data_IF_921420895569
#
_entry.id   IF_921420895569
#
_cell.length_a   1.000
_cell.length_b   1.000
_cell.length_c   1.000
_cell.angle_alpha   90.00
_cell.angle_beta   90.00
_cell.angle_gamma   90.00
#
_symmetry.space_group_name_H-M   'P 1'
#
loop_
_entity.id
_entity.type
_entity.pdbx_description
1 polymer ?
#
# COMPACT_ATOMS: atom_id res chain seq x y z
N UNK A 1 13.65 -3.53 -15.20
CA UNK A 1 12.84 -2.40 -15.03
C UNK A 1 13.71 -1.00 -15.21
N UNK A 2 13.37 -0.06 -15.47
CA UNK A 2 12.87 1.02 -14.98
C UNK A 2 11.71 1.48 -14.82
N UNK A 3 11.38 2.19 -14.02
CA UNK A 3 10.06 2.87 -13.84
C UNK A 3 10.01 4.73 -13.52
N UNK A 4 9.26 5.23 -14.23
CA UNK A 4 9.57 6.54 -14.48
C UNK A 4 8.87 7.12 -13.03
N UNK A 5 9.23 7.94 -12.12
CA UNK A 5 8.93 8.91 -10.81
C UNK A 5 8.76 10.29 -11.19
N UNK A 6 8.38 10.89 -11.14
CA UNK A 6 8.05 12.58 -10.81
C UNK A 6 7.77 12.89 -9.12
N UNK A 7 8.13 14.23 -9.12
CA UNK A 7 7.52 15.08 -7.63
C UNK A 7 6.12 16.01 -8.71
N UNK A 8 5.48 16.02 -7.86
CA UNK A 8 4.08 16.84 -8.16
C UNK A 8 4.13 18.47 -7.31
N UNK A 9 4.80 18.87 -6.74
CA UNK A 9 5.19 19.83 -5.82
C UNK A 9 6.13 19.90 -5.22
N UNK A 10 6.74 21.53 -5.57
CA UNK A 10 7.64 22.23 -4.96
C UNK A 10 7.92 21.89 -3.48
N UNK A 11 9.16 22.11 -2.95
CA UNK A 11 9.40 22.39 -1.75
C UNK A 11 9.67 21.06 -0.70
N UNK A 12 9.57 19.73 -1.82
CA UNK A 12 9.29 18.23 -0.73
C UNK A 12 10.82 17.37 -1.99
N UNK A 13 12.08 18.39 -2.46
CA UNK A 13 13.26 17.88 -3.00
C UNK A 13 13.91 17.08 -1.91
N UNK A 14 13.77 17.64 -0.77
CA UNK A 14 14.86 16.82 0.40
C UNK A 14 14.30 15.24 1.02
N UNK A 15 13.08 15.31 0.49
CA UNK A 15 12.59 13.85 0.70
C UNK A 15 13.29 12.56 0.04
N UNK A 16 13.54 11.70 -0.07
CA UNK A 16 13.99 10.52 -0.51
C UNK A 16 13.12 10.03 -1.26
N UNK A 17 13.71 9.87 -2.67
CA UNK A 17 12.88 9.11 -3.49
C UNK A 17 12.28 7.30 -2.52
N UNK A 18 11.28 6.54 -2.66
CA UNK A 18 11.34 5.27 -2.42
C UNK A 18 12.62 4.44 -2.94
N UNK A 19 13.13 3.40 -2.17
CA UNK A 19 14.62 2.55 -2.01
C UNK A 19 14.05 1.27 -1.86
N UNK A 20 14.96 0.06 -2.23
CA UNK A 20 15.04 -0.65 -1.47
C UNK A 20 15.91 -0.60 -0.42
N UNK A 21 15.82 -1.20 0.76
CA UNK A 21 16.92 -0.97 1.60
C UNK A 21 18.20 -1.85 1.78
N UNK A 22 18.04 -3.41 1.17
CA UNK A 22 18.90 -4.29 0.78
C UNK A 22 18.54 -4.90 -0.70
N UNK A 23 19.53 -5.65 -1.02
CA UNK A 23 19.16 -6.52 -1.89
C UNK A 23 18.24 -7.07 -2.25
N UNK A 24 17.44 -7.97 -0.96
CA UNK A 24 16.73 -9.35 -0.52
C UNK A 24 15.55 -8.11 -0.53
N UNK A 25 15.15 -6.99 -0.38
CA UNK A 25 13.84 -6.42 -0.12
C UNK A 25 13.14 -6.40 -1.23
N UNK A 26 11.92 -6.68 -1.13
CA UNK A 26 10.63 -6.82 -2.31
C UNK A 26 9.84 -5.22 -1.91
N UNK A 27 9.66 -4.68 -0.61
CA UNK A 27 9.08 -3.11 -0.84
C UNK A 27 9.91 -2.33 -0.55
N UNK A 28 9.45 -1.02 -0.91
CA UNK A 28 10.31 0.63 -0.80
C UNK A 28 9.24 1.64 0.49
N UNK A 29 10.42 2.01 1.86
CA UNK A 29 9.45 2.69 2.19
C UNK A 29 8.87 3.67 1.38
N UNK A 30 8.04 4.42 1.48
CA UNK A 30 7.52 5.94 0.93
C UNK A 30 7.13 7.15 2.42
N UNK A 31 7.10 7.82 1.99
CA UNK A 31 7.50 9.13 2.92
C UNK A 31 6.42 10.07 2.80
N UNK A 32 6.11 10.46 3.99
CA UNK A 32 5.19 11.55 3.90
C UNK A 32 5.46 12.98 3.77
N UNK A 33 4.98 13.69 2.64
CA UNK A 33 4.86 14.73 2.00
C UNK A 33 4.16 16.05 2.78
N UNK A 34 4.18 16.03 3.47
CA UNK A 34 3.56 17.21 4.42
C UNK A 34 4.03 18.11 5.08
N UNK A 35 3.21 19.67 4.90
CA UNK A 35 4.22 20.72 5.26
C UNK A 35 4.31 20.91 6.66
N UNK A 36 2.82 20.47 7.58
CA UNK A 36 2.70 20.31 9.63
C UNK A 36 1.98 19.07 9.31
N UNK A 37 3.03 18.36 10.71
CA UNK A 37 2.03 17.70 11.20
C UNK A 37 0.94 17.23 11.25
N UNK A 38 1.24 16.10 10.68
CA UNK A 38 -1.21 15.29 10.40
C UNK A 38 -1.28 14.30 11.62
N UNK A 39 -1.99 14.68 12.14
CA UNK A 39 -3.06 13.81 13.35
C UNK A 39 -3.98 12.93 13.63
N UNK A 40 -3.45 11.99 13.55
CA UNK A 40 -4.89 10.84 13.03
C UNK A 40 -5.48 10.71 14.74
N UNK A 41 -6.15 10.50 15.00
CA UNK A 41 -7.21 10.42 16.39
C UNK A 41 -6.98 8.98 16.42
N UNK A 42 -7.63 8.17 17.47
CA UNK A 42 -8.18 6.74 17.74
C UNK A 42 -9.63 6.89 17.13
N UNK A 43 -9.34 5.40 16.16
CA UNK A 43 -10.66 5.12 15.50
C UNK A 43 -10.79 6.40 13.72
N UNK A 44 -9.77 7.25 13.91
CA UNK A 44 -9.64 7.72 12.44
C UNK A 44 -9.15 7.39 11.18
N UNK A 45 -9.50 8.27 10.06
CA UNK A 45 -9.09 7.73 9.01
C UNK A 45 -8.16 8.76 7.93
N UNK A 46 -6.84 9.30 7.63
CA UNK A 46 -6.41 10.41 7.10
C UNK A 46 -5.77 9.65 5.59
N UNK A 47 -5.65 10.76 5.07
CA UNK A 47 -5.42 10.74 3.64
C UNK A 47 -3.89 11.47 3.22
N UNK A 48 -3.19 10.83 3.85
CA UNK A 48 -1.15 11.30 3.70
C UNK A 48 -0.78 11.89 2.14
N UNK A 49 -0.38 12.96 1.59
CA UNK A 49 0.49 12.95 0.79
C UNK A 49 1.53 12.75 0.65
N UNK A 50 2.14 12.06 -0.30
CA UNK A 50 3.21 11.88 -0.94
C UNK A 50 4.51 12.67 -1.87
N UNK A 51 3.78 13.28 -2.56
CA UNK A 51 4.19 14.08 -3.66
C UNK A 51 4.95 13.58 -4.73
N UNK A 52 3.82 12.39 -5.35
CA UNK A 52 4.78 10.97 -5.88
C UNK A 52 4.12 10.36 -6.57
N UNK A 53 4.40 11.02 -7.83
CA UNK A 53 3.60 9.90 -9.34
C UNK A 53 3.96 8.99 -10.04
N UNK A 54 4.16 7.79 -10.30
CA UNK A 54 4.62 7.06 -11.31
C UNK A 54 3.96 6.92 -12.35
N UNK A 55 4.79 6.12 -13.27
CA UNK A 55 4.07 5.57 -14.55
C UNK A 55 4.61 3.97 -14.58
N UNK A 56 3.72 3.09 -14.65
CA UNK A 56 4.47 1.81 -14.65
C UNK A 56 3.75 1.56 -16.03
N UNK A 57 4.49 -0.05 -16.71
CA UNK A 57 4.74 -0.37 -17.86
C UNK A 57 3.42 -1.06 -17.53
N UNK A 58 2.40 -1.41 -18.56
CA UNK A 58 1.16 -2.16 -18.79
C UNK A 58 1.55 -4.00 -18.22
N UNK A 59 0.88 -4.18 -17.69
CA UNK A 59 1.10 -5.63 -16.98
C UNK A 59 1.91 -5.93 -15.77
N UNK A 60 1.94 -4.52 -15.10
CA UNK A 60 2.51 -4.53 -13.45
C UNK A 60 1.37 -3.66 -13.16
N UNK A 61 1.51 -3.53 -11.49
CA UNK A 61 0.82 -2.94 -10.71
C UNK A 61 1.77 -2.53 -9.46
N UNK A 62 1.54 -1.23 -8.79
CA UNK A 62 2.14 -1.10 -7.42
C UNK A 62 1.08 -1.31 -6.53
N UNK A 63 1.40 -1.90 -5.56
CA UNK A 63 0.74 -2.26 -4.07
C UNK A 63 1.97 -1.34 -3.04
N UNK A 64 0.62 -0.49 -2.40
CA UNK A 64 0.76 0.13 -1.03
C UNK A 64 0.53 -1.01 0.05
N UNK A 65 1.35 -0.86 1.15
CA UNK A 65 1.40 -2.04 2.06
C UNK A 65 1.66 -1.45 3.38
N UNK A 66 0.95 -1.57 4.56
CA UNK A 66 1.12 -1.07 5.84
C UNK A 66 2.74 -1.62 5.87
N UNK A 67 3.28 -0.98 7.17
CA UNK A 67 4.80 -1.25 7.23
C UNK A 67 4.51 -2.08 8.48
N UNK A 68 5.09 -3.41 8.90
CA UNK A 68 4.91 -3.83 10.34
C UNK A 68 4.99 -3.08 11.37
N UNK A 69 6.22 -2.27 11.80
CA UNK A 69 6.46 -1.26 12.69
C UNK A 69 5.61 -0.66 13.22
N UNK A 70 4.93 0.11 12.35
CA UNK A 70 3.91 0.93 12.78
C UNK A 70 2.19 0.41 13.02
N UNK A 71 2.29 -1.07 12.26
CA UNK A 71 0.95 -1.64 12.79
C UNK A 71 1.26 -2.23 13.90
N UNK A 72 2.63 -2.99 14.34
CA UNK A 72 2.20 -3.75 15.53
C UNK A 72 2.80 -2.55 16.80
N UNK A 73 3.13 -1.15 16.97
CA UNK A 73 3.80 -0.61 17.75
C UNK A 73 2.91 0.42 17.84
N UNK A 74 2.23 0.82 17.00
CA UNK A 74 0.95 2.14 17.35
C UNK A 74 -0.41 1.73 16.82
N UNK A 75 -0.28 0.50 16.24
CA UNK A 75 -1.60 0.38 15.38
C UNK A 75 -2.41 1.10 14.27
N UNK A 76 -1.18 1.46 13.48
CA UNK A 76 -1.84 2.33 12.53
C UNK A 76 -1.11 1.86 11.21
N UNK A 77 -1.89 1.47 10.25
CA UNK A 77 -1.51 0.75 9.23
C UNK A 77 -2.73 1.26 7.95
N UNK A 78 -1.70 1.25 6.47
CA UNK A 78 -2.91 1.53 5.02
C UNK A 78 -4.24 0.80 5.41
N UNK A 79 -5.56 1.24 5.36
CA UNK A 79 -6.76 0.79 5.68
C UNK A 79 -7.17 0.11 4.11
N UNK A 80 -6.49 0.47 3.23
CA UNK A 80 -6.61 -0.27 1.83
C UNK A 80 -5.34 -0.60 1.42
N UNK A 81 -5.12 -2.29 2.49
CA UNK A 81 -4.10 -2.98 2.30
C UNK A 81 -4.10 -4.26 1.96
N UNK A 82 -3.67 -4.65 0.78
CA UNK A 82 -3.37 -3.44 -0.41
C UNK A 82 -4.24 -3.00 -1.04
N UNK A 83 -3.38 -1.16 -0.66
CA UNK A 83 -3.58 -0.42 -2.02
C UNK A 83 -3.33 -0.92 -3.37
N UNK A 84 -4.25 -0.46 -4.42
CA UNK A 84 -3.62 -0.46 -5.72
C UNK A 84 -3.68 0.34 -6.24
N UNK A 85 -2.37 0.58 -6.99
CA UNK A 85 -1.82 1.67 -8.01
C UNK A 85 -1.79 1.24 -9.73
N UNK A 86 -2.65 1.08 -10.84
CA UNK A 86 -2.84 0.95 -11.76
C UNK A 86 -1.66 1.32 -12.84
N UNK A 87 -1.27 0.40 -13.89
CA UNK A 87 -0.25 1.19 -14.42
C UNK A 87 -0.21 2.26 -15.86
N UNK A 88 -1.97 2.70 -15.54
CA UNK A 88 -2.85 4.52 -15.75
C UNK A 88 -2.73 4.77 -15.41
N UNK A 89 -2.36 4.95 -14.26
CA UNK A 89 -2.84 5.97 -13.10
C UNK A 89 -1.35 6.87 -12.98
N UNK A 90 -1.45 8.31 -13.16
CA UNK A 90 -1.00 9.47 -13.25
C UNK A 90 -1.24 10.35 -11.85
N UNK A 91 -2.09 10.06 -11.37
CA UNK A 91 -2.00 10.85 -10.52
C UNK A 91 -1.38 10.54 -8.87
N UNK A 92 -1.32 11.75 -7.97
CA UNK A 92 -0.02 11.79 -6.98
C UNK A 92 -0.23 9.98 -5.94
N UNK A 93 0.31 9.46 -5.92
CA UNK A 93 0.60 8.25 -4.89
C UNK A 93 0.09 9.17 -3.22
N UNK A 94 -1.10 8.56 -2.68
CA UNK A 94 -1.46 9.13 -1.23
C UNK A 94 -1.95 7.87 -0.71
N UNK A 95 -1.45 7.38 0.69
CA UNK A 95 -1.67 7.17 2.00
C UNK A 95 -3.02 7.29 2.37
N UNK A 96 -3.88 5.99 2.67
CA UNK A 96 -5.09 6.37 3.67
C UNK A 96 -4.65 4.88 4.43
N UNK A 97 -4.51 5.81 5.51
CA UNK A 97 -4.10 5.41 7.30
C UNK A 97 -5.19 5.72 7.87
N UNK A 98 -4.77 4.41 8.91
CA UNK A 98 -6.27 4.22 9.86
C UNK A 98 -5.42 4.41 11.23
N UNK A 99 -5.91 4.55 12.01
CA UNK A 99 -4.87 4.73 13.61
C UNK A 99 -6.58 3.80 14.10
N UNK A 100 -5.91 2.40 14.73
CA UNK A 100 -6.72 1.33 15.87
C UNK A 100 -6.29 1.50 16.83
N UNK A 101 -4.83 1.98 17.19
CA UNK A 101 -4.72 2.49 18.45
C UNK A 101 -5.91 3.09 19.65
N UNK A 102 -5.24 3.19 20.53
CA UNK A 102 -5.91 3.89 21.60
C UNK A 102 -5.02 5.28 22.26
N UNK A 103 -3.79 5.77 21.32
CA UNK A 103 -3.77 7.25 21.65
C UNK A 103 -3.84 7.51 20.32
N UNK A 104 -3.68 9.44 19.99
CA UNK A 104 -3.30 9.85 18.93
C UNK A 104 -1.74 9.51 18.15
N UNK A 105 -2.16 9.05 16.92
CA UNK A 105 -0.22 9.26 16.34
C UNK A 105 -0.44 10.59 15.88
N UNK A 106 0.88 10.93 15.73
CA UNK A 106 1.50 12.39 14.70
C UNK A 106 2.50 12.20 13.92
N UNK A 107 1.77 12.21 12.48
CA UNK A 107 2.56 12.30 11.28
C UNK A 107 3.60 13.15 11.03
N UNK A 108 4.81 12.86 11.41
CA UNK A 108 5.89 14.18 10.45
C UNK A 108 6.43 14.57 9.02
N UNK A 109 6.80 15.22 8.54
CA UNK A 109 7.05 15.33 7.06
C UNK A 109 8.47 14.28 6.92
N UNK A 110 8.37 13.61 6.03
CA UNK A 110 9.28 12.72 5.94
C UNK A 110 9.29 11.55 6.51
N UNK A 111 8.29 11.64 7.51
CA UNK A 111 7.60 9.81 7.96
C UNK A 111 7.87 8.84 7.12
N UNK A 112 8.18 7.44 7.28
CA UNK A 112 8.01 6.31 6.84
C UNK A 112 7.00 5.82 6.96
N UNK A 113 5.52 6.03 6.00
CA UNK A 113 4.16 5.95 6.35
C UNK A 113 3.53 4.67 5.69
N UNK A 114 4.31 4.10 4.52
CA UNK A 114 3.93 2.65 4.15
C UNK A 114 4.95 2.36 3.53
N UNK A 115 5.10 1.10 2.39
CA UNK A 115 6.05 0.56 1.43
C UNK A 115 5.22 0.00 0.24
N UNK A 116 6.17 0.15 -1.01
CA UNK A 116 5.48 0.33 -2.53
C UNK A 116 6.15 -1.11 -2.53
N UNK A 117 5.08 -2.15 -3.19
CA UNK A 117 5.73 -3.37 -4.22
C UNK A 117 5.32 -3.46 -5.02
N UNK A 118 6.32 -3.09 -6.25
CA UNK A 118 6.04 -3.34 -7.70
C UNK A 118 5.80 -4.63 -8.12
N UNK A 119 4.98 -5.54 -8.80
CA UNK A 119 4.83 -7.05 -9.16
C UNK A 119 4.02 -6.88 -10.10
N UNK A 120 4.18 -8.35 -11.06
CA UNK A 120 3.44 -8.29 -12.25
C UNK A 120 1.86 -9.37 -11.88
N UNK A 121 1.12 -8.40 -12.77
CA UNK A 121 -0.15 -9.43 -12.19
C UNK A 121 -1.10 -10.03 -14.19
N UNK A 122 -1.56 -10.50 -14.21
CA UNK A 122 -2.13 -11.39 -15.12
C UNK A 122 -3.84 -10.66 -15.09
N UNK A 123 -4.24 -10.21 -16.43
CA UNK A 123 -5.24 -9.60 -16.75
C UNK A 123 -6.01 -11.22 -17.26
N UNK A 124 -7.22 -11.26 -16.96
CA UNK A 124 -8.47 -12.42 -17.43
C UNK A 124 -9.36 -11.87 -17.95
N UNK A 125 -10.24 -12.64 -18.61
CA UNK A 125 -11.39 -12.63 -19.41
C UNK A 125 -11.94 -13.63 -18.64
N UNK A 126 -13.35 -13.46 -18.59
CA UNK A 126 -14.10 -14.36 -17.77
C UNK A 126 -14.98 -15.06 -18.63
N UNK A 127 -14.96 -16.37 -18.63
CA UNK A 127 -15.84 -17.23 -19.07
C UNK A 127 -17.16 -17.42 -18.15
N UNK A 128 -18.26 -17.15 -18.68
CA UNK A 128 -19.42 -17.01 -17.92
C UNK A 128 -19.47 -18.91 -17.83
N UNK A 129 -20.03 -19.53 -16.95
CA UNK A 129 -20.59 -21.04 -16.84
C UNK A 129 -21.59 -20.66 -16.08
N UNK A 130 -22.62 -22.33 -16.27
CA UNK A 130 -23.75 -22.46 -15.07
C UNK A 130 -22.96 -23.19 -14.12
N UNK A 131 -22.07 -23.65 -14.40
CA UNK A 131 -21.51 -24.73 -13.37
C UNK A 131 -19.86 -24.80 -13.30
N UNK A 132 -19.25 -24.65 -12.32
CA UNK A 132 -18.04 -24.52 -12.06
C UNK A 132 -17.49 -26.35 -11.95
N UNK A 133 -16.51 -26.75 -12.74
CA UNK A 133 -15.44 -28.15 -12.26
C UNK A 133 -15.69 -28.40 -10.53
N UNK A 134 -15.74 -29.51 -10.51
CA UNK A 134 -15.43 -30.34 -9.11
C UNK A 134 -14.18 -29.80 -8.91
N UNK A 135 -13.57 -29.73 -7.39
CA UNK A 135 -12.75 -29.73 -6.86
C UNK A 135 -12.38 -30.76 -5.69
N UNK A 136 -11.32 -31.45 -5.01
CA UNK A 136 -11.11 -31.84 -3.66
C UNK A 136 -11.45 -31.14 -2.65
N UNK A 137 -11.74 -29.54 -2.91
CA UNK A 137 -11.72 -29.08 -1.44
C UNK A 137 -13.43 -28.52 -1.82
N UNK A 138 -13.98 -28.62 -2.80
CA UNK A 138 -15.59 -27.73 -3.23
C UNK A 138 -15.76 -26.74 -2.43
N UNK A 139 -16.68 -26.83 -2.17
CA UNK A 139 -16.87 -26.01 -0.72
C UNK A 139 -16.73 -25.00 0.23
N UNK A 140 -15.63 -26.10 0.74
CA UNK A 140 -14.86 -25.79 2.21
C UNK A 140 -14.19 -24.65 1.89
N UNK A 141 -14.64 -23.51 3.14
CA UNK A 141 -13.97 -22.32 3.09
C UNK A 141 -14.36 -21.91 4.64
N UNK A 142 -13.94 -20.58 5.05
CA UNK A 142 -14.47 -20.15 6.45
C UNK A 142 -14.03 -21.12 7.38
N UNK A 143 -13.36 -21.22 7.73
CA UNK A 143 -12.29 -22.58 8.74
C UNK A 143 -13.07 -23.69 8.87
N UNK A 144 -13.58 -24.56 7.68
CA UNK A 144 -13.62 -25.67 7.44
C UNK A 144 -13.05 -26.34 7.47
N UNK A 145 -11.57 -26.44 7.87
CA UNK A 145 -10.07 -27.03 8.50
C UNK A 145 -10.36 -26.86 10.06
N UNK A 146 -10.56 -25.84 10.59
CA UNK A 146 -10.95 -25.89 11.96
C UNK A 146 -9.46 -24.98 12.29
N UNK A 147 -9.29 -24.42 13.70
CA UNK A 147 -8.48 -23.72 14.19
C UNK A 147 -7.15 -24.45 14.97
N UNK A 148 -7.78 -25.75 15.37
CA UNK A 148 -6.70 -26.50 16.12
C UNK A 148 -6.53 -27.85 15.81
N UNK A 149 -5.10 -28.55 15.71
CA UNK A 149 -4.59 -29.77 15.03
C UNK A 149 -5.15 -30.94 16.60
#
# INVERSE_FOLDING_TARGET
MNIKITRLYEGFEDLPLPKYATNGSAGMDIYAAVNEPVVIAPGSVVLVPTSLAISLEHGFECQVRSRSGLAIKNAVFALNSPGTIDSDYRGEIKIILANFGKEPFIIQRGDRIAQLIVAKYEKIDWEFVNELPESERGEGGFGSTGVKH
#
